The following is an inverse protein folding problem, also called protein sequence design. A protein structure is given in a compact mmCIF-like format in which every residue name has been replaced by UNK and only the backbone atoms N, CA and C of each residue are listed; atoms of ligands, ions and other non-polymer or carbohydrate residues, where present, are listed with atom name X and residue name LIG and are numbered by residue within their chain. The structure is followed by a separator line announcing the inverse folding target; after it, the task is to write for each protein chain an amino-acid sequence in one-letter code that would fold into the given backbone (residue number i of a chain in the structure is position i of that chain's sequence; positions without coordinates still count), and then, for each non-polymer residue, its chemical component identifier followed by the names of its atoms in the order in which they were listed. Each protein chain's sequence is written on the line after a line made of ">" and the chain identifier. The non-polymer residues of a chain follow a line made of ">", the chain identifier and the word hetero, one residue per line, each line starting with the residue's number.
data_IF_732526556466
#
_entry.id   IF_732526556466
#
_cell.length_a   1.000
_cell.length_b   1.000
_cell.length_c   1.000
_cell.angle_alpha   90.00
_cell.angle_beta   90.00
_cell.angle_gamma   90.00
#
_symmetry.space_group_name_H-M   'P 1'
#
loop_
_entity.id
_entity.type
_entity.pdbx_description
1 polymer ?
#
# COMPACT_ATOMS: atom_id res chain seq x y z
N UNK A 1 -7.03 0.45 31.29
CA UNK A 1 -7.47 -0.62 30.66
C UNK A 1 -7.70 -0.60 29.14
N UNK A 2 -8.30 0.57 29.03
CA UNK A 2 -8.61 0.72 27.00
C UNK A 2 -7.30 1.40 26.33
N UNK A 3 -6.78 2.11 26.74
CA UNK A 3 -5.61 2.70 26.01
C UNK A 3 -4.25 1.75 25.70
N UNK A 4 -4.56 0.57 26.64
CA UNK A 4 -3.07 -0.40 26.34
C UNK A 4 -3.83 -0.96 25.02
N UNK A 5 -4.95 -2.19 25.01
CA UNK A 5 -5.23 -2.55 23.55
C UNK A 5 -5.11 -1.63 22.41
N UNK A 6 -5.53 0.07 21.90
CA UNK A 6 -5.53 0.47 21.16
C UNK A 6 -4.01 0.62 21.19
N UNK A 7 -3.38 0.88 21.72
CA UNK A 7 -1.87 1.01 21.75
C UNK A 7 -0.95 -0.21 21.25
N UNK A 8 -1.13 -1.22 22.17
CA UNK A 8 -1.03 -2.24 21.20
C UNK A 8 -0.98 -3.49 20.71
N UNK A 9 -2.73 -2.64 19.78
CA UNK A 9 -2.92 -3.30 18.57
C UNK A 9 -3.58 -4.41 18.43
N UNK A 10 -4.62 -4.51 20.07
CA UNK A 10 -4.45 -5.91 20.27
C UNK A 10 -6.08 -6.03 20.70
N UNK A 11 -6.81 -7.19 21.22
CA UNK A 11 -7.88 -7.42 21.52
C UNK A 11 -7.69 -8.47 22.46
N UNK A 12 -7.93 -8.71 23.74
CA UNK A 12 -8.11 -9.51 24.85
C UNK A 12 -9.39 -9.97 25.22
N UNK A 13 -9.34 -11.43 25.92
CA UNK A 13 -10.69 -11.47 26.95
C UNK A 13 -9.49 -12.38 28.29
N UNK A 14 -9.93 -11.52 29.13
CA UNK A 14 -9.17 -12.73 30.25
C UNK A 14 -10.18 -12.95 31.44
N UNK A 15 -9.96 -13.97 31.35
CA UNK A 15 -10.98 -14.74 32.85
C UNK A 15 -10.36 -15.44 34.11
N UNK A 16 -8.97 -15.11 34.03
CA UNK A 16 -7.97 -15.59 35.15
C UNK A 16 -7.57 -16.95 34.66
N UNK A 17 -7.68 -17.30 33.26
CA UNK A 17 -7.23 -18.46 32.59
C UNK A 17 -6.06 -18.33 32.17
N UNK A 18 -5.08 -18.88 32.78
CA UNK A 18 -3.42 -19.23 32.77
C UNK A 18 -3.44 -20.17 31.78
N UNK A 19 -4.33 -20.36 30.89
CA UNK A 19 -3.89 -21.59 30.01
C UNK A 19 -3.89 -21.15 28.33
N UNK A 20 -3.41 -21.68 27.47
CA UNK A 20 -3.17 -21.52 25.54
C UNK A 20 -4.92 -22.61 25.47
N UNK A 21 -5.70 -22.15 25.33
CA UNK A 21 -7.33 -22.65 24.62
C UNK A 21 -6.96 -22.23 23.20
N UNK A 22 -5.78 -22.57 22.01
CA UNK A 22 -6.11 -22.47 20.92
C UNK A 22 -6.40 -23.88 19.65
N UNK A 23 -6.21 -24.96 20.64
CA UNK A 23 -6.75 -25.91 20.39
C UNK A 23 -8.05 -26.59 20.94
N UNK A 24 -9.24 -25.96 22.04
CA UNK A 24 -10.11 -26.15 22.30
C UNK A 24 -11.19 -25.77 21.63
N UNK A 25 -11.84 -27.21 21.25
CA UNK A 25 -13.31 -27.40 20.26
C UNK A 25 -13.79 -26.36 21.38
N UNK A 26 -15.43 -26.63 20.93
CA UNK A 26 -16.09 -26.07 21.80
C UNK A 26 -16.86 -26.83 22.30
N UNK A 27 -16.96 -28.05 22.11
CA UNK A 27 -17.13 -29.55 22.87
C UNK A 27 -16.28 -29.22 24.47
N UNK A 28 -14.83 -29.40 23.94
CA UNK A 28 -13.78 -29.17 24.99
C UNK A 28 -13.77 -27.89 25.60
N UNK A 29 -13.90 -26.81 25.35
CA UNK A 29 -14.69 -25.20 26.20
C UNK A 29 -15.60 -25.55 27.39
N UNK A 30 -16.69 -26.11 26.97
CA UNK A 30 -18.20 -27.00 27.89
C UNK A 30 -17.73 -28.07 28.90
N UNK A 31 -16.47 -28.76 28.34
CA UNK A 31 -15.82 -29.61 29.28
C UNK A 31 -15.38 -28.88 30.46
N UNK A 32 -14.61 -28.18 29.84
CA UNK A 32 -13.48 -27.01 31.05
C UNK A 32 -14.17 -25.85 31.94
N UNK A 33 -15.05 -25.40 31.18
CA UNK A 33 -15.88 -24.51 31.75
C UNK A 33 -16.58 -24.75 32.28
N UNK A 34 -17.60 -26.02 31.71
CA UNK A 34 -19.20 -25.97 31.92
C UNK A 34 -20.27 -25.65 30.53
N UNK A 35 -21.13 -26.65 30.45
CA UNK A 35 -22.09 -26.51 29.06
C UNK A 35 -22.96 -24.91 28.87
N UNK A 36 -23.22 -24.30 29.95
CA UNK A 36 -24.04 -22.90 29.78
C UNK A 36 -23.02 -22.23 30.55
N UNK A 37 -21.96 -22.44 30.61
CA UNK A 37 -20.73 -21.11 31.77
C UNK A 37 -20.75 -20.28 30.52
N UNK A 38 -20.78 -18.73 30.77
CA UNK A 38 -20.81 -17.79 29.88
C UNK A 38 -19.19 -17.60 29.81
N UNK A 39 -18.24 -18.03 30.61
CA UNK A 39 -16.95 -18.14 29.74
C UNK A 39 -16.38 -18.88 28.63
N UNK A 40 -17.28 -20.50 29.04
CA UNK A 40 -17.33 -21.20 27.52
C UNK A 40 -17.85 -20.44 26.18
N UNK A 41 -19.01 -20.30 26.45
CA UNK A 41 -19.56 -19.40 25.27
C UNK A 41 -18.57 -17.86 24.86
N UNK A 42 -17.87 -17.49 25.32
CA UNK A 42 -17.17 -16.25 25.21
C UNK A 42 -15.59 -16.64 24.52
N UNK A 43 -15.39 -17.21 25.16
CA UNK A 43 -14.26 -17.83 24.53
C UNK A 43 -14.35 -18.86 23.37
N UNK A 44 -15.25 -19.51 23.22
CA UNK A 44 -15.74 -20.30 21.92
C UNK A 44 -15.56 -18.99 20.65
N UNK A 45 -16.51 -18.16 21.05
CA UNK A 45 -16.75 -16.82 20.11
C UNK A 45 -15.06 -16.57 19.53
N UNK A 46 -14.33 -16.04 20.85
CA UNK A 46 -13.18 -15.31 20.55
C UNK A 46 -12.18 -16.53 19.91
N UNK A 47 -11.96 -17.46 20.30
CA UNK A 47 -10.82 -18.48 19.62
C UNK A 47 -11.57 -18.98 18.24
N UNK A 48 -12.49 -19.61 18.65
CA UNK A 48 -13.18 -20.45 17.28
C UNK A 48 -14.08 -19.69 16.31
N UNK A 49 -15.25 -18.82 16.70
CA UNK A 49 -15.34 -17.91 15.51
C UNK A 49 -15.24 -16.64 14.92
N UNK A 50 -14.48 -16.05 15.52
CA UNK A 50 -13.81 -15.01 14.97
C UNK A 50 -12.34 -15.39 14.08
N UNK A 51 -12.83 -14.48 12.55
CA UNK A 51 -11.72 -14.85 12.09
C UNK A 51 -10.70 -13.70 11.84
N UNK A 52 -9.55 -13.79 10.86
CA UNK A 52 -8.84 -12.72 9.97
C UNK A 52 -9.90 -12.08 8.92
N UNK A 53 -9.94 -10.70 9.35
CA UNK A 53 -10.80 -9.64 8.46
C UNK A 53 -12.40 -9.48 8.80
N UNK A 54 -12.30 -10.13 10.36
CA UNK A 54 -13.67 -9.51 11.27
C UNK A 54 -13.55 -8.36 11.94
N UNK A 55 -14.80 -7.51 11.61
CA UNK A 55 -14.98 -6.21 12.49
C UNK A 55 -15.63 -6.86 13.82
N UNK A 56 -14.43 -5.64 14.37
CA UNK A 56 -14.68 -5.82 16.59
C UNK A 56 -14.50 -4.71 16.53
N UNK A 57 -15.51 -4.59 17.74
CA UNK A 57 -15.90 -3.14 18.04
C UNK A 57 -14.76 -3.02 19.79
N UNK A 58 -14.74 -2.19 20.39
CA UNK A 58 -14.22 -1.89 21.95
C UNK A 58 -15.77 -0.81 21.95
N UNK A 59 -15.93 -1.46 23.49
CA UNK A 59 -17.15 -0.93 23.69
C UNK A 59 -17.07 0.08 25.53
N UNK A 60 -17.66 0.51 25.63
CA UNK A 60 -18.21 1.12 27.33
C UNK A 60 -19.19 0.93 27.38
N UNK A 61 -19.51 0.29 28.56
CA UNK A 61 -21.34 0.24 28.66
C UNK A 61 -22.72 0.03 27.60
N UNK A 62 -24.08 0.93 27.35
CA UNK A 62 -24.38 0.42 26.45
C UNK A 62 -24.59 1.58 25.31
N UNK A 63 -24.11 2.41 25.53
CA UNK A 63 -24.04 3.95 24.20
C UNK A 63 -22.75 4.46 23.83
N UNK A 64 -21.54 3.53 24.01
CA UNK A 64 -20.09 4.11 23.55
C UNK A 64 -19.40 3.33 23.17
N UNK A 65 -19.04 3.41 22.09
CA UNK A 65 -17.99 2.63 21.33
C UNK A 65 -16.66 2.92 21.53
N UNK A 66 -15.87 3.02 21.83
CA UNK A 66 -14.32 3.28 21.67
C UNK A 66 -13.60 3.63 20.57
N UNK A 67 -13.44 2.38 20.23
CA UNK A 67 -12.78 1.82 18.62
C UNK A 67 -13.05 0.97 17.84
N UNK A 68 -13.47 1.10 16.78
CA UNK A 68 -13.47 0.03 15.53
C UNK A 68 -11.98 -0.51 15.31
N UNK A 69 -12.21 -1.67 14.76
CA UNK A 69 -10.71 -3.02 14.66
C UNK A 69 -11.44 -3.49 13.55
N UNK A 70 -10.32 -4.19 12.94
CA UNK A 70 -10.27 -5.29 12.07
C UNK A 70 -8.69 -6.35 12.25
N UNK A 71 -9.66 -7.40 12.41
CA UNK A 71 -9.12 -8.74 13.23
C UNK A 71 -7.84 -9.12 11.81
N UNK A 72 -6.72 -8.77 12.39
CA UNK A 72 -5.07 -9.39 11.74
C UNK A 72 -4.31 -10.49 11.88
N UNK A 73 -4.87 -11.28 13.31
CA UNK A 73 -4.31 -12.66 13.53
C UNK A 73 -4.95 -13.37 13.53
N UNK A 74 -4.28 -14.57 13.67
CA UNK A 74 -5.07 -15.88 14.61
C UNK A 74 -5.15 -15.35 16.27
N UNK A 75 -5.71 -16.30 16.98
CA UNK A 75 -5.44 -16.27 17.98
C UNK A 75 -4.21 -16.60 19.24
N UNK A 76 -3.38 -16.13 20.02
CA UNK A 76 -2.66 -16.54 20.67
C UNK A 76 -2.91 -16.10 21.93
N UNK A 77 -1.37 -16.43 22.77
CA UNK A 77 -1.41 -15.93 24.01
C UNK A 77 -0.44 -15.55 24.51
N UNK A 78 -1.13 -14.14 24.60
CA UNK A 78 0.39 -13.02 25.33
C UNK A 78 1.21 -13.36 26.35
N UNK A 79 2.20 -12.77 26.66
CA UNK A 79 3.32 -13.02 27.61
C UNK A 79 2.58 -13.01 28.99
N UNK A 80 1.48 -12.32 28.83
CA UNK A 80 0.51 -11.63 30.12
C UNK A 80 -0.41 -12.75 30.44
N UNK A 81 -0.10 -13.89 29.33
CA UNK A 81 -1.11 -15.13 29.29
C UNK A 81 -2.79 -14.74 29.28
N UNK A 82 -2.61 -13.10 28.75
CA UNK A 82 -3.97 -13.00 28.17
C UNK A 82 -4.53 -13.76 26.49
N UNK A 83 -5.70 -13.70 26.74
CA UNK A 83 -6.19 -14.83 25.13
C UNK A 83 -6.04 -13.33 24.86
N UNK A 84 -5.29 -13.01 23.18
CA UNK A 84 -5.21 -12.15 22.10
C UNK A 84 -5.45 -12.36 21.18
N UNK A 85 -5.47 -11.83 20.31
CA UNK A 85 -5.46 -11.13 18.87
C UNK A 85 -5.00 -9.97 18.62
N UNK A 86 -4.46 -9.65 17.08
CA UNK A 86 -4.13 -8.87 16.55
C UNK A 86 -5.14 -7.98 15.89
N UNK A 87 -4.97 -6.62 15.90
CA UNK A 87 -6.59 -5.83 15.23
C UNK A 87 -5.33 -4.31 14.98
N UNK A 88 -6.15 -3.97 13.58
CA UNK A 88 -5.77 -2.96 13.07
C UNK A 88 -6.45 -2.14 13.36
N UNK A 89 -6.91 -1.19 14.27
CA UNK A 89 -7.86 -0.49 14.64
C UNK A 89 -7.73 1.05 13.42
N UNK A 90 -9.35 1.12 12.81
CA UNK A 90 -9.35 1.81 11.76
C UNK A 90 -9.77 2.81 12.26
N UNK A 91 -10.87 3.13 13.32
CA UNK A 91 -10.94 4.49 14.37
C UNK A 91 -10.78 3.99 16.14
N UNK A 92 -10.03 5.01 16.41
CA UNK A 92 -10.07 4.91 18.13
C UNK A 92 -10.18 6.41 18.42
N UNK A 93 -11.32 6.89 18.55
CA UNK A 93 -12.09 7.93 18.66
C UNK A 93 -13.62 7.33 19.09
N UNK A 94 -13.59 8.03 20.81
CA UNK A 94 -15.17 7.91 21.30
C UNK A 94 -16.30 8.38 20.85
N UNK A 95 -17.52 7.31 20.30
CA UNK A 95 -18.42 7.89 19.28
C UNK A 95 -19.52 7.35 20.04
N UNK A 96 -20.54 7.98 20.48
CA UNK A 96 -21.99 7.51 21.18
C UNK A 96 -22.81 7.00 20.32
N UNK A 97 -23.30 6.10 20.17
CA UNK A 97 -24.26 4.90 20.31
C UNK A 97 -25.62 5.10 20.32
N UNK A 98 -26.94 5.42 19.49
CA UNK A 98 -28.19 5.77 20.26
C UNK A 98 -28.28 4.49 20.64
N UNK A 99 -28.57 3.45 20.01
CA UNK A 99 -29.30 2.02 20.36
C UNK A 99 -28.86 1.74 21.39
N UNK A 100 -28.75 -0.01 22.01
CA UNK A 100 -28.19 -0.42 22.75
C UNK A 100 -27.47 -1.31 22.85
N UNK A 101 -26.05 -1.55 23.23
CA UNK A 101 -25.07 -2.60 22.95
C UNK A 101 -25.23 -3.59 24.11
N UNK A 102 -25.09 -4.92 23.68
CA UNK A 102 -25.47 -6.04 24.63
C UNK A 102 -24.26 -5.58 26.19
N UNK A 103 -24.73 -6.04 26.96
CA UNK A 103 -23.97 -5.72 28.37
C UNK A 103 -23.77 -7.21 29.28
N UNK A 104 -24.38 -8.43 28.38
CA UNK A 104 -24.46 -9.51 28.93
C UNK A 104 -23.33 -10.02 28.13
N UNK A 105 -21.66 -10.56 28.90
CA UNK A 105 -20.87 -10.50 28.29
C UNK A 105 -19.94 -9.50 27.73
N UNK A 106 -18.43 -10.25 27.35
CA UNK A 106 -17.57 -9.40 26.99
C UNK A 106 -17.37 -9.67 25.47
N UNK A 107 -17.82 -10.81 24.87
CA UNK A 107 -17.80 -11.19 23.33
C UNK A 107 -19.03 -10.95 23.35
N UNK A 108 -19.45 -10.86 21.91
CA UNK A 108 -20.87 -11.09 21.87
C UNK A 108 -21.28 -10.21 20.00
N UNK A 109 -21.68 -11.14 19.23
CA UNK A 109 -22.14 -10.83 17.91
C UNK A 109 -23.01 -9.91 17.79
N UNK A 110 -22.12 -8.32 17.31
CA UNK A 110 -23.50 -7.36 16.87
C UNK A 110 -24.62 -7.91 16.34
N UNK A 111 -25.55 -7.06 16.28
CA UNK A 111 -26.96 -6.89 15.91
C UNK A 111 -26.70 -6.26 14.50
N UNK A 112 -27.78 -6.24 14.06
CA UNK A 112 -28.17 -5.02 12.17
C UNK A 112 -27.92 -3.69 12.50
N UNK A 113 -28.70 -3.21 14.01
CA UNK A 113 -28.80 -1.71 14.01
C UNK A 113 -26.88 -1.11 14.20
N UNK A 114 -26.41 -1.93 14.81
CA UNK A 114 -24.89 -1.81 15.62
C UNK A 114 -24.34 -2.05 14.30
N UNK A 115 -24.16 -3.02 13.46
CA UNK A 115 -23.75 -3.29 12.56
C UNK A 115 -23.72 -2.26 11.18
N UNK A 116 -24.98 -1.58 10.75
CA UNK A 116 -25.34 -0.49 10.21
C UNK A 116 -24.70 0.49 10.38
N UNK A 117 -24.71 0.90 12.05
CA UNK A 117 -24.22 1.96 12.32
C UNK A 117 -22.27 1.94 12.25
N UNK A 118 -21.83 0.91 12.38
CA UNK A 118 -20.23 0.90 12.52
C UNK A 118 -20.19 0.66 10.62
N UNK A 119 -21.19 0.54 9.91
CA UNK A 119 -20.42 0.61 8.34
C UNK A 119 -20.74 2.05 8.34
N UNK A 120 -21.68 2.77 8.09
CA UNK A 120 -22.11 4.10 8.19
C UNK A 120 -20.89 5.17 8.41
N UNK A 121 -20.66 4.72 10.25
CA UNK A 121 -18.98 5.42 10.57
C UNK A 121 -17.75 5.27 10.03
N UNK A 122 -17.69 4.20 9.13
CA UNK A 122 -16.34 4.22 8.78
C UNK A 122 -16.57 4.72 7.25
N UNK A 123 -17.83 4.28 6.80
CA UNK A 123 -17.89 5.55 5.60
C UNK A 123 -18.09 6.71 5.50
N UNK A 124 -18.80 7.19 6.18
CA UNK A 124 -18.15 9.00 6.43
C UNK A 124 -17.07 9.11 7.11
N UNK A 125 -15.93 8.24 7.21
CA UNK A 125 -14.72 8.68 7.89
C UNK A 125 -13.72 8.71 6.72
N UNK A 126 -14.19 7.79 5.60
CA UNK A 126 -13.39 7.59 4.54
C UNK A 126 -13.23 8.83 3.63
N UNK A 127 -14.89 9.23 3.62
CA UNK A 127 -15.58 10.40 2.50
C UNK A 127 -14.71 11.07 3.39
N UNK A 128 -14.84 11.53 4.42
CA UNK A 128 -13.67 12.87 5.15
C UNK A 128 -12.33 12.76 4.86
N UNK A 129 -11.83 11.48 4.70
CA UNK A 129 -10.39 11.55 4.56
C UNK A 129 -10.18 12.17 3.09
N UNK A 130 -10.98 11.19 1.99
CA UNK A 130 -10.77 11.30 0.50
C UNK A 130 -11.07 13.19 0.55
N UNK A 131 -11.91 13.39 1.17
CA UNK A 131 -12.18 15.27 1.18
C UNK A 131 -11.13 16.08 1.35
N UNK A 132 -10.70 15.89 2.27
CA UNK A 132 -9.62 16.03 3.28
C UNK A 132 -7.78 15.87 2.33
N UNK A 133 -7.52 14.97 2.14
CA UNK A 133 -6.77 14.78 0.60
C UNK A 133 -6.83 15.10 -0.17
N UNK A 134 -8.21 16.06 -1.22
CA UNK A 134 -8.43 16.18 -2.67
C UNK A 134 -8.12 18.08 -1.90
N UNK A 135 -8.45 18.35 -1.15
CA UNK A 135 -7.82 19.84 -0.36
C UNK A 135 -6.31 20.10 -0.26
N UNK A 136 -6.33 18.95 0.23
CA UNK A 136 -5.11 19.42 0.46
C UNK A 136 -3.60 19.37 -1.02
N UNK A 137 -4.61 18.31 -2.02
CA UNK A 137 -3.67 18.00 -2.99
C UNK A 137 -3.98 19.61 -4.05
N UNK A 138 -5.36 19.85 -4.29
CA UNK A 138 -5.57 21.63 -4.81
C UNK A 138 -4.18 22.42 -4.11
N UNK A 139 -3.95 22.32 -2.92
CA UNK A 139 -3.46 23.08 -1.97
C UNK A 139 -1.55 23.08 -2.29
N UNK A 140 -1.43 21.55 -2.61
CA UNK A 140 0.02 21.78 -2.96
C UNK A 140 0.15 22.23 -4.75
N UNK A 141 -0.61 21.51 -5.17
CA UNK A 141 -1.08 22.26 -6.92
C UNK A 141 -0.82 23.83 -7.05
N UNK A 142 -1.25 24.46 -6.47
CA UNK A 142 -0.93 25.87 -6.47
C UNK A 142 0.48 26.44 -5.50
N UNK A 143 0.24 25.70 -4.44
CA UNK A 143 1.45 26.54 -3.71
C UNK A 143 3.05 25.94 -3.55
N UNK A 144 2.79 24.57 -4.33
CA UNK A 144 4.36 23.41 -4.78
C UNK A 144 4.85 23.53 -3.29
N UNK A 145 4.23 23.91 -2.46
CA UNK A 145 5.03 23.14 -0.59
C UNK A 145 3.88 22.93 0.59
N UNK A 146 3.85 22.17 1.03
CA UNK A 146 2.87 22.25 2.12
C UNK A 146 3.27 21.32 3.45
N UNK A 147 3.25 22.23 4.65
CA UNK A 147 3.81 21.92 5.83
C UNK A 147 2.39 21.56 7.07
N UNK A 148 2.47 19.94 7.12
CA UNK A 148 1.82 19.44 7.86
C UNK A 148 2.02 19.28 9.19
N UNK A 149 1.25 19.92 10.41
CA UNK A 149 1.48 20.08 11.44
C UNK A 149 0.52 19.86 12.10
N UNK A 150 0.77 19.21 13.32
CA UNK A 150 0.01 18.49 14.42
C UNK A 150 0.59 17.85 15.27
N UNK A 151 -0.10 17.25 16.24
CA UNK A 151 0.07 16.61 17.63
C UNK A 151 0.92 14.87 17.14
N UNK A 152 1.88 14.77 17.91
CA UNK A 152 2.15 13.46 17.37
C UNK A 152 1.36 12.32 16.94
N UNK A 153 1.29 10.93 16.46
CA UNK A 153 0.83 10.02 15.76
C UNK A 153 -0.73 10.30 15.31
N UNK A 154 -1.41 11.60 14.84
CA UNK A 154 -2.32 12.40 14.16
C UNK A 154 -2.12 11.92 12.63
N UNK A 155 -1.86 10.82 12.49
CA UNK A 155 -1.34 10.56 10.63
C UNK A 155 -0.71 11.35 9.76
N UNK A 156 -0.11 12.14 10.23
CA UNK A 156 0.63 13.24 9.12
C UNK A 156 1.32 12.55 8.42
N UNK A 157 2.47 11.81 8.36
CA UNK A 157 3.01 10.81 7.62
C UNK A 157 2.52 9.72 6.46
N UNK A 158 1.45 9.31 7.19
CA UNK A 158 0.76 8.42 6.47
C UNK A 158 -0.13 9.19 4.97
N UNK A 159 -0.76 10.22 5.30
CA UNK A 159 -1.81 11.25 4.57
C UNK A 159 -0.55 12.15 3.36
N UNK A 160 0.88 12.57 4.00
CA UNK A 160 1.79 13.05 3.27
C UNK A 160 2.04 11.91 1.73
N UNK A 161 2.34 10.47 2.49
CA UNK A 161 2.24 9.59 1.35
C UNK A 161 1.20 8.86 0.65
N UNK A 162 0.06 9.42 1.09
CA UNK A 162 -1.04 8.99 0.57
C UNK A 162 -1.49 10.67 -0.55
N UNK A 163 -0.94 11.54 -0.34
CA UNK A 163 -1.34 12.44 -1.38
C UNK A 163 -0.53 12.77 -2.42
N UNK A 164 1.05 12.40 -1.80
CA UNK A 164 2.09 11.99 -3.08
C UNK A 164 1.73 11.18 -4.37
N UNK A 165 1.25 10.00 -3.44
CA UNK A 165 1.02 8.53 -4.49
C UNK A 165 -0.44 9.02 -5.01
N UNK A 166 -1.07 9.92 -5.05
CA UNK A 166 -1.98 10.39 -5.89
C UNK A 166 -1.81 11.24 -6.60
N UNK A 167 -0.65 12.28 -6.23
CA UNK A 167 -0.43 13.01 -7.44
C UNK A 167 0.89 12.04 -8.48
N UNK A 168 1.19 10.97 -7.93
CA UNK A 168 2.55 10.08 -9.29
C UNK A 168 1.28 9.28 -9.80
N UNK A 169 0.38 8.79 -9.76
CA UNK A 169 -0.76 7.75 -10.15
C UNK A 169 -0.25 6.65 -9.13
N UNK A 170 0.34 6.37 -8.26
CA UNK A 170 1.17 5.16 -7.43
C UNK A 170 2.57 5.35 -8.09
N UNK A 171 2.91 5.91 -8.84
CA UNK A 171 4.53 5.80 -9.59
C UNK A 171 5.39 5.97 -8.22
N UNK A 172 6.31 4.93 -7.47
CA UNK A 172 7.05 5.02 -6.32
C UNK A 172 8.59 5.58 -6.45
N UNK A 173 8.59 5.68 -8.24
CA UNK A 173 10.07 5.85 -8.85
C UNK A 173 9.72 7.50 -8.80
N UNK A 174 8.83 7.86 -8.67
CA UNK A 174 8.88 9.46 -8.55
C UNK A 174 8.60 10.29 -6.94
N UNK A 175 8.55 9.65 -5.99
CA UNK A 175 8.42 9.87 -4.32
C UNK A 175 9.62 9.01 -3.77
N UNK A 176 10.23 10.51 -3.25
CA UNK A 176 11.13 10.39 -2.21
C UNK A 176 11.19 10.72 -0.76
N UNK A 177 11.32 9.72 0.30
CA UNK A 177 11.11 10.35 1.61
C UNK A 177 12.19 10.36 2.41
N UNK A 178 12.17 11.54 2.99
CA UNK A 178 13.35 12.16 3.92
C UNK A 178 12.99 12.18 5.65
N UNK A 179 13.76 11.89 6.27
CA UNK A 179 13.72 12.32 7.34
C UNK A 179 14.97 13.33 8.05
N UNK A 180 14.41 14.55 8.57
CA UNK A 180 15.50 15.25 9.03
C UNK A 180 15.73 15.04 11.00
N UNK A 181 17.11 14.74 11.40
CA UNK A 181 17.58 15.00 12.50
C UNK A 181 18.58 16.20 12.53
N UNK A 182 18.79 16.85 13.86
CA UNK A 182 19.12 17.99 14.06
C UNK A 182 21.11 18.25 13.67
N UNK A 183 21.17 16.74 13.10
CA UNK A 183 22.70 16.71 12.42
C UNK A 183 22.53 16.88 10.79
N UNK A 184 21.43 16.84 10.65
CA UNK A 184 21.07 16.80 8.39
C UNK A 184 21.50 18.03 8.28
N UNK A 185 22.24 18.33 7.53
CA UNK A 185 23.00 19.89 6.84
C UNK A 185 22.96 19.78 4.92
N UNK A 186 23.40 20.96 4.89
CA UNK A 186 23.15 21.32 3.51
C UNK A 186 23.81 20.16 2.42
N UNK A 187 25.19 19.23 3.26
CA UNK A 187 25.58 18.93 2.80
C UNK A 187 25.17 17.29 2.32
N UNK A 188 24.10 17.30 3.27
CA UNK A 188 23.49 15.88 2.93
C UNK A 188 22.02 16.05 2.34
N UNK A 189 21.44 17.15 2.30
CA UNK A 189 20.65 17.43 1.64
C UNK A 189 20.30 17.78 -0.06
N UNK A 190 21.40 18.85 0.07
CA UNK A 190 21.68 19.19 -1.60
C UNK A 190 22.97 19.06 -2.14
N UNK A 191 24.37 19.53 -1.80
CA UNK A 191 25.50 18.77 -2.44
C UNK A 191 26.56 19.30 -1.36
N UNK A 192 27.57 18.09 -1.55
CA UNK A 192 28.75 18.33 -0.81
C UNK A 192 29.90 18.07 -1.09
N UNK A 193 30.97 18.13 -0.66
CA UNK A 193 32.20 17.94 -0.67
C UNK A 193 32.80 17.21 0.05
N UNK A 194 32.87 15.44 -0.93
CA UNK A 194 32.89 14.04 0.27
C UNK A 194 34.42 13.34 -0.65
N UNK A 195 34.98 12.58 0.34
CA UNK A 195 36.26 11.81 -0.05
C UNK A 195 35.66 11.09 -0.97
N UNK A 196 36.74 10.67 -1.76
CA UNK A 196 36.36 9.35 -2.94
C UNK A 196 37.73 8.73 -3.11
N UNK A 197 38.09 7.38 -2.95
CA UNK A 197 39.24 6.58 -3.42
C UNK A 197 39.39 6.50 -4.45
N UNK A 198 40.59 7.19 -5.17
CA UNK A 198 40.70 6.55 -6.47
C UNK A 198 41.68 5.19 -6.08
N UNK A 199 42.21 4.69 -7.39
CA UNK A 199 42.73 3.40 -7.35
C UNK A 199 44.10 3.49 -6.62
N UNK A 200 45.00 4.68 -7.07
CA UNK A 200 46.05 5.44 -6.26
C UNK A 200 46.28 5.55 -5.07
N UNK A 201 45.54 5.27 -4.06
CA UNK A 201 45.63 5.91 -2.22
C UNK A 201 45.71 6.54 -2.30
N UNK A 202 45.53 7.99 -2.90
CA UNK A 202 45.05 9.40 -2.78
C UNK A 202 43.48 9.62 -2.93
N UNK A 203 43.28 10.36 -1.30
CA UNK A 203 42.24 10.86 -1.14
C UNK A 203 41.77 12.03 -1.56
N UNK A 204 40.96 12.12 -2.78
CA UNK A 204 40.60 13.16 -3.66
C UNK A 204 38.93 13.77 -2.73
N UNK A 205 38.76 15.12 -3.18
CA UNK A 205 37.01 15.51 -2.67
C UNK A 205 36.66 15.79 -3.33
N UNK A 206 35.33 15.07 -4.20
CA UNK A 206 34.46 15.61 -5.56
C UNK A 206 33.04 16.05 -4.76
N UNK A 207 32.57 17.12 -5.32
CA UNK A 207 31.51 17.54 -5.00
C UNK A 207 30.15 16.46 -5.38
N UNK A 208 29.82 16.31 -4.34
CA UNK A 208 28.40 15.05 -4.69
C UNK A 208 27.07 15.32 -4.48
N UNK A 209 26.28 15.30 -4.95
CA UNK A 209 24.65 15.75 -4.96
C UNK A 209 24.38 14.90 -3.82
N UNK A 210 23.33 15.32 -3.35
CA UNK A 210 22.76 15.65 -2.19
C UNK A 210 21.22 14.75 -2.67
N UNK A 211 20.44 14.32 -1.47
CA UNK A 211 18.60 14.12 -2.03
C UNK A 211 18.42 14.02 -2.45
N UNK A 212 18.02 15.70 -2.42
CA UNK A 212 17.74 16.72 -2.84
C UNK A 212 17.42 16.98 -4.44
N UNK A 213 19.04 17.33 -4.50
CA UNK A 213 19.24 17.96 -5.92
C UNK A 213 19.50 16.40 -6.64
N UNK A 214 19.68 15.22 -6.38
CA UNK A 214 19.23 13.97 -7.13
C UNK A 214 17.73 13.99 -7.57
N UNK A 215 16.80 14.46 -6.59
CA UNK A 215 15.84 14.16 -6.79
C UNK A 215 14.74 15.08 -7.78
N UNK A 216 15.60 16.15 -8.04
CA UNK A 216 15.54 17.66 -8.93
C UNK A 216 15.78 16.84 -10.08
N UNK A 217 16.92 16.42 -10.11
CA UNK A 217 17.34 15.71 -11.80
C UNK A 217 16.58 14.71 -12.31
N UNK A 218 16.28 13.58 -11.42
CA UNK A 218 15.81 12.95 -11.56
C UNK A 218 14.04 13.17 -12.40
N UNK A 219 13.52 14.47 -11.29
CA UNK A 219 12.34 14.89 -11.76
C UNK A 219 12.25 15.76 -13.46
N UNK A 220 13.26 16.44 -13.26
CA UNK A 220 13.66 17.41 -14.90
C UNK A 220 14.27 16.34 -15.87
N UNK A 221 14.61 15.10 -15.72
CA UNK A 221 15.31 13.76 -17.23
C UNK A 221 13.36 13.37 -17.28
N UNK A 222 12.66 13.10 -16.37
CA UNK A 222 11.19 12.65 -16.46
C UNK A 222 10.59 13.73 -17.36
N UNK A 223 10.58 14.74 -17.03
CA UNK A 223 10.16 15.92 -17.56
C UNK A 223 10.45 16.11 -19.12
N UNK A 224 11.23 15.92 -19.69
CA UNK A 224 11.57 15.04 -20.53
C UNK A 224 10.66 14.09 -21.80
N UNK A 225 10.36 13.16 -20.71
CA UNK A 225 9.38 11.70 -20.92
C UNK A 225 8.15 12.37 -20.80
N UNK A 226 7.62 13.30 -20.33
CA UNK A 226 6.22 13.73 -20.38
C UNK A 226 5.40 13.86 -18.53
N UNK A 227 6.35 13.42 -17.65
CA UNK A 227 6.47 13.82 -16.47
C UNK A 227 5.16 13.07 -15.82
N UNK A 228 4.43 12.46 -16.44
CA UNK A 228 3.43 11.25 -16.44
C UNK A 228 3.92 10.06 -17.38
N UNK A 229 4.01 8.73 -16.81
CA UNK A 229 4.41 7.98 -17.87
C UNK A 229 3.06 7.34 -18.30
N UNK A 230 2.62 8.17 -19.02
CA UNK A 230 1.56 8.52 -20.21
C UNK A 230 1.72 7.06 -21.10
N UNK A 231 2.73 6.05 -20.90
CA UNK A 231 3.06 4.94 -21.62
C UNK A 231 2.01 4.16 -22.43
N UNK A 232 0.79 3.52 -21.05
CA UNK A 232 -0.18 2.76 -21.29
C UNK A 232 -1.40 3.61 -22.27
N UNK A 233 -1.60 4.94 -21.78
CA UNK A 233 -2.83 5.52 -22.74
C UNK A 233 -1.99 6.06 -24.03
N UNK A 234 -0.88 6.23 -24.37
CA UNK A 234 -0.24 6.90 -25.41
C UNK A 234 -0.03 5.44 -26.23
N UNK A 235 0.10 4.51 -25.54
CA UNK A 235 0.78 2.72 -25.91
C UNK A 235 -1.15 1.91 -26.75
N UNK A 236 -2.14 2.59 -26.03
CA UNK A 236 -3.40 2.48 -26.59
C UNK A 236 -4.01 3.04 -27.54
N UNK A 237 -3.56 4.44 -27.49
CA UNK A 237 -3.87 5.25 -28.39
C UNK A 237 -2.94 5.31 -29.92
N UNK A 238 -1.79 4.81 -29.87
CA UNK A 238 -1.05 4.59 -30.99
C UNK A 238 -1.92 2.68 -31.62
N UNK A 239 -2.46 2.09 -30.75
CA UNK A 239 -2.73 0.72 -31.19
C UNK A 239 -4.04 1.22 -32.10
N UNK A 240 -4.96 1.94 -31.48
CA UNK A 240 -6.26 2.21 -31.61
C UNK A 240 -6.04 2.41 -33.45
N UNK A 241 -4.86 4.19 -33.31
CA UNK A 241 -4.08 4.54 -34.58
C UNK A 241 -4.10 3.69 -35.84
N UNK A 242 -3.29 2.51 -35.16
CA UNK A 242 -2.88 1.77 -36.57
C UNK A 242 -3.74 0.94 -36.77
N UNK A 243 -5.00 0.33 -35.78
CA UNK A 243 -6.19 -0.95 -35.84
C UNK A 243 -7.16 0.27 -37.34
N UNK A 244 -7.04 1.63 -37.14
CA UNK A 244 -8.63 2.65 -37.15
C UNK A 244 -7.96 2.75 -38.65
N UNK A 245 -6.95 2.58 -39.24
CA UNK A 245 -6.36 3.68 -40.41
C UNK A 245 -6.65 2.83 -41.65
N UNK A 246 -7.34 2.95 -42.36
CA UNK A 246 -7.00 2.72 -44.33
C UNK A 246 -5.70 2.61 -44.62
N UNK A 247 -5.02 3.72 -44.51
CA UNK A 247 -3.71 3.03 -45.50
C UNK A 247 -2.35 2.51 -44.35
N UNK A 248 -1.89 1.29 -44.42
CA UNK A 248 -0.68 1.12 -43.55
C UNK A 248 0.38 2.08 -42.93
N UNK A 249 0.74 1.93 -41.41
CA UNK A 249 1.31 2.76 -40.82
C UNK A 249 2.95 2.34 -41.33
N UNK A 250 3.50 3.29 -42.21
CA UNK A 250 5.24 3.00 -42.56
C UNK A 250 5.77 3.28 -41.50
N UNK A 251 7.23 2.56 -40.96
CA UNK A 251 8.46 2.88 -40.66
C UNK A 251 9.39 2.70 -41.35
N UNK A 252 9.15 2.23 -42.85
CA UNK A 252 10.05 2.55 -43.50
C UNK A 252 9.55 2.13 -44.67
N UNK A 253 9.93 2.37 -46.30
CA UNK A 253 9.47 2.14 -47.72
C UNK A 253 9.22 0.94 -47.53
N UNK A 254 9.82 0.04 -46.86
CA UNK A 254 9.52 -1.70 -46.96
C UNK A 254 8.71 -2.44 -45.52
N UNK A 255 8.91 -1.20 -45.23
CA UNK A 255 8.31 -2.10 -43.79
C UNK A 255 7.07 -1.30 -42.86
N UNK A 256 5.76 -1.77 -42.24
CA UNK A 256 4.57 -1.54 -42.13
C UNK A 256 4.76 -2.22 -40.72
N UNK A 257 3.64 -1.61 -40.00
CA UNK A 257 2.94 -1.81 -38.53
C UNK A 257 1.43 -2.68 -38.67
N UNK A 258 1.41 -3.58 -38.11
CA UNK A 258 -0.21 -4.04 -37.91
C UNK A 258 -0.58 -4.83 -36.24
N UNK A 259 -1.36 -4.57 -35.82
CA UNK A 259 -1.32 -4.82 -34.58
C UNK A 259 -2.00 -6.02 -34.17
N UNK A 260 -1.52 -6.70 -33.15
CA UNK A 260 -1.96 -8.48 -33.48
C UNK A 260 -3.05 -8.36 -32.03
N UNK A 261 -3.38 -9.74 -31.75
CA UNK A 261 -4.29 -9.96 -31.00
C UNK A 261 -4.10 -10.02 -29.45
N UNK A 262 -2.76 -10.15 -29.08
CA UNK A 262 -2.20 -9.32 -27.47
C UNK A 262 -1.91 -8.22 -27.66
N UNK A 263 -2.48 -7.19 -27.98
CA UNK A 263 -1.81 -5.77 -28.33
C UNK A 263 -0.91 -5.58 -28.54
N UNK A 264 0.32 -5.83 -29.35
CA UNK A 264 1.46 -5.61 -29.72
C UNK A 264 1.35 -5.90 -31.51
N UNK A 265 2.51 -4.53 -31.78
CA UNK A 265 3.02 -4.62 -33.08
C UNK A 265 3.82 -5.47 -33.81
N UNK A 266 3.24 -5.83 -34.74
CA UNK A 266 4.24 -6.68 -35.80
C UNK A 266 4.60 -5.36 -36.95
N UNK A 267 5.76 -5.74 -36.97
CA UNK A 267 6.62 -4.80 -37.94
C UNK A 267 6.75 -5.94 -39.15
N UNK A 268 5.77 -5.96 -40.25
CA UNK A 268 6.12 -6.74 -41.70
C UNK A 268 6.98 -5.63 -42.87
N UNK A 269 7.17 -7.02 -43.26
CA UNK A 269 8.07 -7.03 -44.43
C UNK A 269 7.71 -6.85 -45.78
N UNK A 270 7.48 -6.32 -47.08
CA UNK A 270 7.07 -6.00 -48.29
C UNK A 270 8.35 -7.74 -48.96
N UNK A 271 9.19 -7.47 -48.91
CA UNK A 271 9.65 -8.78 -48.88
C UNK A 271 8.98 -9.61 -48.26
N UNK A 272 8.82 -11.24 -48.23
CA UNK A 272 8.42 -12.78 -47.55
C UNK A 272 9.52 -12.79 -45.86
N UNK A 273 10.12 -12.00 -45.47
CA UNK A 273 10.49 -11.98 -44.69
C UNK A 273 9.76 -11.78 -43.37
N UNK A 274 10.59 -12.68 -42.33
CA UNK A 274 10.35 -12.91 -41.34
C UNK A 274 9.49 -11.59 -40.08
N UNK A 275 8.33 -11.25 -40.16
CA UNK A 275 7.95 -10.53 -39.38
C UNK A 275 8.49 -10.82 -38.30
N UNK A 276 8.87 -9.40 -37.01
CA UNK A 276 9.31 -9.31 -35.86
C UNK A 276 8.37 -8.65 -35.08
N UNK A 277 7.94 -9.22 -33.74
CA UNK A 277 6.96 -8.30 -33.17
C UNK A 277 7.68 -7.96 -31.98
N UNK A 278 7.29 -6.46 -31.82
CA UNK A 278 7.61 -5.37 -30.74
C UNK A 278 6.73 -5.39 -29.84
N UNK A 279 7.05 -6.05 -28.51
CA UNK A 279 5.91 -6.55 -27.31
C UNK A 279 6.22 -4.97 -26.59
N UNK A 280 4.60 -5.10 -25.91
CA UNK A 280 4.32 -3.84 -25.22
C UNK A 280 5.74 -3.08 -23.89
N UNK A 281 6.08 -4.42 -23.50
CA UNK A 281 6.98 -4.59 -22.85
C UNK A 281 8.31 -3.92 -23.16
N UNK A 282 8.31 -4.72 -24.19
CA UNK A 282 9.93 -4.29 -25.27
C UNK A 282 10.05 -2.51 -25.32
N UNK A 283 8.92 -2.04 -25.92
CA UNK A 283 8.88 -1.07 -26.36
C UNK A 283 8.46 0.11 -24.87
N UNK A 284 8.26 -0.32 -23.70
CA UNK A 284 8.36 0.44 -22.43
C UNK A 284 9.37 0.45 -22.13
N UNK A 285 10.67 -0.35 -22.06
CA UNK A 285 12.10 -0.30 -21.58
C UNK A 285 12.80 0.62 -22.37
N UNK A 286 12.35 0.50 -23.94
CA UNK A 286 13.30 1.70 -24.81
C UNK A 286 12.71 2.99 -25.05
N UNK A 287 11.29 3.51 -24.52
CA UNK A 287 10.59 4.40 -23.98
C UNK A 287 11.47 5.10 -21.98
N UNK A 288 11.77 4.40 -21.93
CA UNK A 288 12.60 4.81 -20.84
C UNK A 288 13.99 4.83 -20.62
N UNK A 289 14.57 4.16 -21.72
CA UNK A 289 16.16 4.12 -22.21
C UNK A 289 16.43 4.12 -23.64
N UNK A 290 16.38 4.82 -24.39
CA UNK A 290 16.57 5.21 -25.60
C UNK A 290 17.72 4.19 -26.17
N UNK A 291 18.82 3.86 -25.08
CA UNK A 291 19.72 2.98 -25.44
C UNK A 291 19.71 1.65 -24.59
N UNK A 292 18.43 0.90 -24.62
CA UNK A 292 18.20 0.05 -24.39
C UNK A 292 18.33 -1.23 -24.97
N UNK A 293 19.39 -1.94 -24.68
CA UNK A 293 19.96 -3.09 -25.04
C UNK A 293 18.82 -4.39 -25.03
N UNK A 294 18.39 -4.99 -25.78
CA UNK A 294 17.40 -6.32 -25.56
C UNK A 294 18.00 -7.41 -24.77
N UNK A 295 17.89 -7.68 -23.51
CA UNK A 295 18.52 -8.66 -23.18
C UNK A 295 18.10 -10.21 -24.10
N UNK A 296 18.93 -10.59 -24.42
CA UNK A 296 18.94 -12.05 -24.94
C UNK A 296 18.64 -13.11 -23.69
N UNK A 297 17.59 -14.29 -24.00
CA UNK A 297 16.93 -14.95 -22.79
C UNK A 297 16.73 -16.46 -23.60
N UNK A 298 17.34 -17.50 -22.71
CA UNK A 298 17.60 -18.85 -23.39
C UNK A 298 16.71 -19.25 -22.47
N UNK A 299 15.90 -20.39 -22.71
CA UNK A 299 14.84 -21.55 -21.94
C UNK A 299 15.75 -22.71 -21.83
N UNK A 300 15.63 -23.40 -20.95
CA UNK A 300 16.22 -24.64 -20.27
C UNK A 300 15.35 -25.43 -19.27
N UNK A 301 15.19 -26.11 -18.97
CA UNK A 301 14.19 -26.87 -18.58
C UNK A 301 12.84 -26.37 -17.61
N UNK A 302 12.42 -25.54 -18.90
CA UNK A 302 11.52 -24.47 -18.23
C UNK A 302 11.27 -23.10 -17.67
N UNK A 303 13.32 -22.56 -17.40
CA UNK A 303 13.40 -21.89 -16.63
C UNK A 303 13.87 -20.90 -17.57
N UNK A 304 14.12 -19.37 -17.60
CA UNK A 304 14.48 -18.54 -18.48
C UNK A 304 15.77 -17.90 -18.00
N UNK A 305 16.67 -18.23 -18.29
CA UNK A 305 18.18 -17.56 -17.86
C UNK A 305 18.74 -16.16 -19.00
N UNK A 306 19.28 -15.84 -18.48
CA UNK A 306 19.89 -14.46 -19.44
C UNK A 306 21.04 -15.17 -20.11
N UNK A 307 21.22 -14.81 -21.25
CA UNK A 307 22.28 -15.33 -22.09
C UNK A 307 23.33 -13.71 -21.91
N UNK A 308 24.03 -14.46 -21.44
CA UNK A 308 25.78 -13.82 -21.66
C UNK A 308 26.27 -13.46 -22.98
#
# INVERSE_FOLDING_TARGET
>A
MEKKFIANKIIAVDYGVNKNLSRMSKEDLQIEFGRNDIKAVEFNKFINEIQIGDIVILKQGRHQILAIGEVISDYFLDDSFDQVRGVNWLKSESIEFSGNIPTNGTVFKANNELIKFVESTLFESNNEFIKKRSRYTDVLKSSKNIILRGAPGTGKTYLARQIASELTGGNEEQIDFVQFHPSYDYTDFVEGLRPVSNDNSQISFELQDGIFKKFCQKANEAQKTGGLDNFDEAWNAYLEYVNNRDEKERLTDFSYLTVNSRNNFNVNYESKSQATVLTKSYVYELYKDENYLKQTYYRSQGKKFLKR
#
